data_IF_536372330009
#
_entry.id   IF_536372330009
#
_cell.length_a   1.000
_cell.length_b   1.000
_cell.length_c   1.000
_cell.angle_alpha   90.00
_cell.angle_beta   90.00
_cell.angle_gamma   90.00
#
_symmetry.space_group_name_H-M   'P 1'
#
loop_
_entity.id
_entity.type
_entity.pdbx_description
1 polymer ?
#
# COMPACT_ATOMS: atom_id res chain seq x y z
N UNK A 1 9.81 9.66 11.52
CA UNK A 1 9.41 10.37 10.47
C UNK A 1 10.70 9.91 9.53
N UNK A 2 11.62 9.89 9.94
CA UNK A 2 12.76 9.63 8.75
C UNK A 2 12.53 8.73 8.20
N UNK A 3 11.86 7.71 8.79
CA UNK A 3 11.79 5.79 8.22
C UNK A 3 10.63 5.85 7.07
N UNK A 4 9.83 7.08 7.25
CA UNK A 4 8.63 7.08 6.57
C UNK A 4 9.49 7.51 4.92
N UNK A 5 10.23 8.63 5.09
CA UNK A 5 11.20 9.40 4.04
C UNK A 5 12.31 7.80 3.49
N UNK A 6 13.01 7.41 3.99
CA UNK A 6 13.57 6.03 3.07
C UNK A 6 12.68 5.02 2.91
N UNK A 7 11.26 4.74 3.45
CA UNK A 7 10.48 3.60 2.51
C UNK A 7 10.10 4.43 1.37
N UNK A 8 9.79 5.60 1.19
CA UNK A 8 9.16 6.43 0.06
C UNK A 8 10.28 6.43 -1.07
N UNK A 9 11.07 6.79 -0.77
CA UNK A 9 12.46 6.86 -1.78
C UNK A 9 12.55 5.84 -2.37
N UNK A 10 11.66 5.37 -3.15
CA UNK A 10 11.22 3.95 -3.92
C UNK A 10 10.43 4.31 -4.43
N UNK A 11 10.35 4.20 -6.29
CA UNK A 11 9.55 4.56 -6.85
C UNK A 11 8.22 3.24 -7.10
N UNK A 12 8.35 2.21 -7.21
CA UNK A 12 7.40 1.14 -6.72
C UNK A 12 6.73 1.29 -5.74
N UNK A 13 6.99 1.67 -4.42
CA UNK A 13 6.79 1.75 -2.83
C UNK A 13 5.35 2.74 -3.24
N UNK A 14 6.19 4.31 -4.13
CA UNK A 14 5.48 5.14 -4.21
C UNK A 14 3.98 5.19 -5.05
N UNK A 15 4.51 3.71 -6.38
CA UNK A 15 3.19 4.06 -7.26
C UNK A 15 2.22 2.64 -6.22
N UNK A 16 2.25 2.20 -5.60
CA UNK A 16 1.64 1.29 -4.57
C UNK A 16 1.01 1.80 -4.10
N UNK A 17 1.43 3.15 -3.16
CA UNK A 17 0.55 4.26 -2.78
C UNK A 17 -0.54 5.23 -3.57
N UNK A 18 -0.11 5.46 -4.72
CA UNK A 18 -1.08 6.06 -5.95
C UNK A 18 -2.28 5.08 -6.31
N UNK A 19 -2.13 3.83 -6.70
CA UNK A 19 -2.46 2.70 -7.13
C UNK A 19 -3.77 2.53 -6.20
N UNK A 20 -3.23 2.41 -4.86
CA UNK A 20 -4.22 2.18 -3.55
C UNK A 20 -4.96 3.55 -3.07
N UNK A 21 -4.35 4.19 -3.34
CA UNK A 21 -5.44 5.88 -3.55
C UNK A 21 -7.11 5.83 -4.34
N UNK A 22 -6.78 4.75 -5.09
CA UNK A 22 -7.91 4.85 -5.93
C UNK A 22 -7.73 3.45 -7.26
N UNK A 23 -8.07 1.98 -6.31
CA UNK A 23 -8.04 0.99 -6.94
C UNK A 23 -8.78 0.72 -8.07
N UNK A 24 -9.69 1.06 -8.12
CA UNK A 24 -10.71 0.48 -8.90
C UNK A 24 -10.82 1.98 -10.40
N UNK A 25 -9.52 2.50 -10.59
CA UNK A 25 -8.89 3.47 -11.60
C UNK A 25 -7.47 2.30 -11.55
N UNK A 26 -6.59 1.60 -10.39
CA UNK A 26 -5.68 1.42 -11.09
C UNK A 26 -5.72 -0.32 -11.04
N UNK A 27 -6.52 -1.14 -10.63
CA UNK A 27 -7.21 -2.48 -10.68
C UNK A 27 -8.11 -2.85 -11.70
N UNK A 28 -8.14 -4.07 -12.28
CA UNK A 28 -9.36 -4.91 -13.08
C UNK A 28 -10.43 -5.33 -12.09
N UNK A 29 -11.34 -4.71 -12.05
CA UNK A 29 -12.54 -5.08 -11.22
C UNK A 29 -12.23 -6.36 -10.89
N UNK A 30 -12.85 -7.21 -11.76
CA UNK A 30 -12.49 -8.67 -11.63
C UNK A 30 -11.58 -9.08 -10.60
N UNK A 31 -10.42 -8.43 -10.67
CA UNK A 31 -9.12 -8.91 -9.53
C UNK A 31 -9.40 -8.49 -8.38
N UNK A 32 -10.40 -7.49 -8.25
CA UNK A 32 -9.90 -7.01 -6.85
C UNK A 32 -11.57 -6.99 -6.32
N UNK A 33 -12.75 -7.40 -6.60
CA UNK A 33 -14.14 -7.38 -5.67
C UNK A 33 -14.31 -8.46 -5.75
N UNK A 34 -15.10 -8.38 -4.84
CA UNK A 34 -15.76 -7.42 -3.99
C UNK A 34 -14.86 -7.03 -3.07
N UNK A 35 -13.52 -7.85 -2.63
CA UNK A 35 -12.60 -8.11 -1.26
C UNK A 35 -11.89 -6.20 -1.19
N UNK A 36 -11.71 -5.30 -2.05
CA UNK A 36 -11.16 -4.18 -2.37
C UNK A 36 -11.75 -2.94 -1.33
N UNK A 37 -13.74 -3.12 -0.72
CA UNK A 37 -14.04 -2.44 -0.45
C UNK A 37 -13.78 -2.59 1.61
N UNK A 38 -13.62 -3.88 1.81
CA UNK A 38 -13.19 -4.04 3.10
C UNK A 38 -11.83 -4.21 3.47
N UNK A 39 -11.16 -5.36 2.76
CA UNK A 39 -10.20 -5.51 3.17
C UNK A 39 -9.26 -4.84 2.37
N UNK A 40 -9.45 -4.12 0.66
CA UNK A 40 -8.18 -3.73 0.15
C UNK A 40 -7.68 -4.57 -0.95
N UNK A 41 -6.43 -4.44 -1.59
CA UNK A 41 -6.09 -4.91 -2.96
C UNK A 41 -5.05 -6.30 -2.62
N UNK A 42 -5.31 -7.43 -3.01
CA UNK A 42 -4.39 -8.23 -2.48
C UNK A 42 -3.33 -8.36 -3.02
N UNK A 43 -2.11 -8.82 -2.25
CA UNK A 43 -0.48 -8.78 -2.27
C UNK A 43 -0.41 -9.42 -3.94
N UNK A 44 -1.23 -10.29 -4.41
CA UNK A 44 -1.16 -11.27 -5.50
C UNK A 44 -0.97 -10.32 -6.75
N UNK A 45 -2.25 -9.31 -6.38
CA UNK A 45 -2.55 -9.06 -7.72
C UNK A 45 -1.80 -7.35 -7.87
N UNK A 46 -1.21 -6.81 -6.81
CA UNK A 46 -0.30 -6.20 -6.09
C UNK A 46 0.86 -6.69 -7.04
N UNK A 47 1.34 -7.72 -7.04
CA UNK A 47 2.41 -8.53 -7.38
C UNK A 47 2.04 -8.35 -8.72
N UNK A 48 1.45 -8.53 -9.14
CA UNK A 48 0.76 -8.95 -11.15
C UNK A 48 0.98 -7.27 -11.85
N UNK A 49 0.62 -6.68 -10.38
CA UNK A 49 0.46 -5.01 -11.53
C UNK A 49 2.09 -4.61 -11.15
N UNK A 50 2.82 -4.50 -10.46
CA UNK A 50 4.18 -4.12 -9.84
C UNK A 50 5.55 -4.96 -11.13
N UNK A 51 4.79 -6.23 -11.37
CA UNK A 51 5.67 -6.98 -12.13
C UNK A 51 6.75 -7.50 -11.60
N UNK A 52 6.66 -7.49 -10.36
CA UNK A 52 8.05 -7.78 -9.44
C UNK A 52 7.99 -9.15 -8.81
N UNK A 53 8.89 -9.53 -8.05
CA UNK A 53 9.30 -10.92 -7.28
C UNK A 53 8.12 -11.21 -6.33
N UNK A 54 7.88 -12.11 -5.64
CA UNK A 54 6.94 -12.38 -4.46
C UNK A 54 7.56 -11.90 -3.20
N UNK A 55 8.79 -12.02 -3.00
CA UNK A 55 9.57 -11.97 -2.00
C UNK A 55 10.14 -10.25 -2.15
N UNK A 56 9.98 -9.81 -3.39
CA UNK A 56 10.05 -8.27 -3.15
C UNK A 56 9.10 -7.35 -2.86
N UNK A 57 7.99 -7.81 -3.30
CA UNK A 57 6.73 -7.13 -3.08
C UNK A 57 6.39 -7.30 -1.57
N UNK A 58 6.56 -8.96 -1.01
CA UNK A 58 6.35 -8.73 0.45
C UNK A 58 7.11 -8.16 1.61
N UNK A 59 8.19 -8.10 1.28
CA UNK A 59 8.83 -6.89 1.60
C UNK A 59 8.91 -5.60 1.77
N UNK A 60 8.23 -4.91 0.52
CA UNK A 60 7.97 -3.40 0.32
C UNK A 60 6.61 -3.32 1.27
N UNK A 61 5.64 -4.21 1.27
CA UNK A 61 4.32 -4.12 1.51
C UNK A 61 4.83 -4.41 3.34
N UNK A 62 5.35 -5.31 3.98
CA UNK A 62 5.87 -4.98 5.18
C UNK A 62 6.49 -4.20 5.38
N UNK A 63 7.50 -3.98 4.77
CA UNK A 63 8.18 -2.62 5.28
C UNK A 63 7.24 -1.13 5.80
N UNK A 64 6.02 -1.06 4.51
CA UNK A 64 5.33 -0.10 4.57
C UNK A 64 4.50 -0.15 5.72
N UNK A 65 3.63 -1.28 6.23
CA UNK A 65 3.33 -1.66 6.83
C UNK A 65 3.74 -1.58 8.31
N UNK A 66 5.19 -1.41 8.81
CA UNK A 66 5.75 -1.39 9.70
C UNK A 66 5.90 0.04 10.15
N UNK A 67 5.69 1.12 8.94
CA UNK A 67 5.86 2.35 8.84
C UNK A 67 4.75 3.33 9.21
N UNK A 68 3.54 2.52 9.22
CA UNK A 68 2.04 3.15 9.27
C UNK A 68 1.79 3.33 7.98
N UNK A 69 2.40 3.09 6.78
CA UNK A 69 1.72 3.79 5.83
C UNK A 69 0.52 3.27 4.92
N UNK A 70 0.60 1.82 5.53
CA UNK A 70 -0.27 0.64 4.69
C UNK A 70 -1.10 0.33 6.37
N UNK A 71 -2.35 -0.28 6.10
CA UNK A 71 -2.97 -1.41 6.76
C UNK A 71 -2.88 -2.89 6.14
N UNK A 72 -2.52 -3.73 6.61
CA UNK A 72 -2.61 -4.83 5.68
C UNK A 72 -4.02 -5.96 6.71
N UNK A 73 -4.75 -6.69 5.86
CA UNK A 73 -5.78 -7.74 6.58
C UNK A 73 -5.80 -9.24 6.13
N UNK A 74 -5.34 -10.01 6.94
CA UNK A 74 -5.47 -11.56 6.22
C UNK A 74 -6.64 -12.25 6.73
N UNK A 75 -7.18 -12.68 5.14
CA UNK A 75 -8.41 -13.08 5.13
C UNK A 75 -8.54 -14.28 4.48
N UNK A 76 -8.33 -15.88 5.60
CA UNK A 76 -8.10 -16.98 4.93
C UNK A 76 -6.46 -17.33 4.94
N UNK A 77 -6.28 -17.41 3.30
CA UNK A 77 -4.76 -17.38 3.08
C UNK A 77 -4.58 -16.37 1.94
N UNK A 78 -5.79 -15.27 2.09
CA UNK A 78 -4.74 -14.00 1.25
C UNK A 78 -4.87 -12.74 2.42
N UNK A 79 -3.55 -12.09 2.01
CA UNK A 79 -3.64 -10.77 2.92
C UNK A 79 -3.93 -9.41 1.75
N UNK A 80 -4.52 -8.80 2.65
CA UNK A 80 -4.90 -7.44 1.54
C UNK A 80 -4.45 -6.28 2.36
N UNK A 81 -4.09 -5.11 1.58
CA UNK A 81 -3.41 -3.94 1.53
C UNK A 81 -4.04 -2.83 1.44
N UNK A 82 -4.54 -2.01 2.43
CA UNK A 82 -5.42 -0.75 2.17
C UNK A 82 -4.28 0.79 2.63
N UNK A 83 -4.28 1.39 2.09
CA UNK A 83 -3.55 2.97 2.56
C UNK A 83 -4.38 3.01 3.86
N UNK A 84 -3.46 3.76 4.83
CA UNK A 84 -3.51 4.08 6.15
C UNK A 84 -3.82 5.54 6.31
N UNK A 85 -4.75 6.66 5.51
CA UNK A 85 -5.31 7.38 5.25
C UNK A 85 -4.71 8.35 6.68
N UNK A 86 -5.17 7.70 7.81
CA UNK A 86 -4.79 8.42 9.39
C UNK A 86 -3.10 9.10 9.13
N UNK A 87 -2.18 7.98 8.90
CA UNK A 87 -1.14 8.43 9.12
C UNK A 87 -0.14 9.09 7.62
N UNK A 88 -0.84 9.10 6.74
CA UNK A 88 -0.69 9.95 5.52
C UNK A 88 -1.02 11.28 5.70
N UNK A 89 -2.38 11.57 6.73
CA UNK A 89 -2.40 12.57 7.08
C UNK A 89 -2.27 13.49 8.12
N UNK A 90 -0.88 12.57 8.93
CA UNK A 90 -0.28 13.32 9.68
C UNK A 90 0.78 13.62 9.44
N UNK A 91 1.50 12.47 8.28
CA UNK A 91 2.52 12.84 7.15
C UNK A 91 2.27 14.20 6.53
N UNK A 92 1.58 14.29 5.99
CA UNK A 92 1.33 15.82 5.31
C UNK A 92 1.17 16.61 6.66
N UNK A 93 0.60 16.86 7.63
CA UNK A 93 0.34 18.00 8.45
C UNK A 93 1.79 18.05 9.21
N UNK A 94 3.14 17.26 9.38
CA UNK A 94 4.00 17.05 9.78
C UNK A 94 5.06 18.14 8.44
N UNK A 95 4.69 17.46 7.03
CA UNK A 95 5.50 18.47 6.28
C UNK A 95 5.27 19.56 6.33
N UNK A 96 3.63 20.32 6.33
CA UNK A 96 3.33 21.46 6.34
C UNK A 96 3.69 22.15 7.27
N UNK A 97 3.99 21.85 8.60
CA UNK A 97 3.57 22.44 9.90
C UNK A 97 5.13 22.44 10.37
N UNK A 98 5.95 21.55 10.03
CA UNK A 98 7.22 21.37 10.72
C UNK A 98 8.46 21.17 9.90
N UNK A 99 8.27 20.98 8.42
CA UNK A 99 9.45 21.43 7.85
C UNK A 99 8.97 22.54 6.87
#
# INVERSE_FOLDING_TARGET
MVDIFKILANEHRLQILQWLKNPHANFIAEDIEPEVTDYGVCMSVIQKKAGLSQSTISSYLTSMVNCGLLKSVREGQWTYYKRNEEKLKELASYIKNTL
#
